data_IF_855011829339
#
_entry.id   IF_855011829339
#
_cell.length_a   1.000
_cell.length_b   1.000
_cell.length_c   1.000
_cell.angle_alpha   90.00
_cell.angle_beta   90.00
_cell.angle_gamma   90.00
#
_symmetry.space_group_name_H-M   'P 1'
#
loop_
_entity.id
_entity.type
_entity.pdbx_description
1 polymer ?
#
# COMPACT_ATOMS: atom_id res chain seq x y z
N UNK A 1 7.70 -10.74 -72.19
CA UNK A 1 7.80 -11.58 -70.64
C UNK A 1 8.03 -11.36 -70.16
N UNK A 2 7.76 -10.91 -68.60
CA UNK A 2 7.72 -12.38 -67.66
C UNK A 2 9.16 -12.19 -66.87
N UNK A 3 9.47 -11.92 -65.81
CA UNK A 3 9.21 -12.19 -64.57
C UNK A 3 9.68 -11.07 -63.70
N UNK A 4 9.00 -9.99 -63.02
CA UNK A 4 9.45 -9.47 -61.84
C UNK A 4 9.73 -10.21 -60.32
N UNK A 5 10.66 -10.45 -59.75
CA UNK A 5 10.90 -11.16 -58.80
C UNK A 5 10.74 -9.80 -57.32
N UNK A 6 9.63 -9.86 -56.58
CA UNK A 6 10.31 -9.45 -55.84
C UNK A 6 10.19 -10.21 -54.42
N UNK A 7 10.98 -9.57 -53.59
CA UNK A 7 11.67 -9.74 -52.28
C UNK A 7 10.65 -9.52 -51.77
N UNK A 8 9.78 -10.62 -50.81
CA UNK A 8 9.33 -10.47 -49.53
C UNK A 8 9.93 -10.83 -48.64
N UNK A 9 10.33 -9.46 -47.80
CA UNK A 9 10.71 -10.03 -46.55
C UNK A 9 10.20 -10.22 -45.46
N UNK A 10 10.55 -11.67 -44.56
CA UNK A 10 9.66 -12.38 -43.98
C UNK A 10 9.53 -11.25 -42.49
N UNK A 11 8.61 -10.62 -42.24
CA UNK A 11 8.61 -10.12 -40.76
C UNK A 11 8.13 -11.04 -39.56
N UNK A 12 9.97 -11.21 -39.40
CA UNK A 12 9.95 -12.19 -38.19
C UNK A 12 9.05 -11.23 -37.15
N UNK A 13 7.94 -12.13 -36.57
CA UNK A 13 7.41 -12.28 -35.06
C UNK A 13 8.43 -11.54 -34.34
N UNK A 14 8.74 -10.22 -34.05
CA UNK A 14 9.32 -9.82 -32.10
C UNK A 14 8.06 -9.97 -31.25
N UNK A 15 8.54 -11.22 -30.56
CA UNK A 15 7.47 -11.39 -29.62
C UNK A 15 7.94 -9.86 -28.57
N UNK A 16 6.62 -9.12 -28.48
CA UNK A 16 6.54 -8.44 -27.46
C UNK A 16 6.89 -8.94 -26.58
N UNK A 17 8.46 -8.93 -25.80
CA UNK A 17 8.42 -9.33 -24.26
C UNK A 17 7.62 -8.01 -23.72
N UNK A 18 7.03 -8.24 -22.27
CA UNK A 18 6.42 -7.81 -21.63
C UNK A 18 7.48 -7.05 -20.97
N UNK A 19 8.25 -6.01 -21.20
CA UNK A 19 9.34 -5.58 -19.99
C UNK A 19 8.62 -5.49 -18.92
N UNK A 20 8.39 -6.49 -17.96
CA UNK A 20 8.38 -6.48 -16.59
C UNK A 20 9.38 -5.78 -16.48
N UNK A 21 9.48 -4.16 -16.16
CA UNK A 21 10.05 -3.28 -15.12
C UNK A 21 9.30 -3.99 -13.95
N UNK A 22 10.30 -4.86 -13.68
CA UNK A 22 10.37 -5.13 -11.99
C UNK A 22 10.33 -3.66 -11.47
N UNK A 23 8.74 -3.57 -10.57
CA UNK A 23 8.72 -2.09 -9.97
C UNK A 23 9.31 -2.13 -8.86
N UNK A 24 10.15 -2.14 -8.85
CA UNK A 24 11.46 -1.54 -7.45
C UNK A 24 10.36 -0.95 -6.80
N UNK A 25 9.84 -0.61 -5.92
CA UNK A 25 8.91 0.19 -5.22
C UNK A 25 9.77 1.61 -5.28
N UNK A 26 9.29 2.50 -6.03
CA UNK A 26 9.82 3.91 -6.17
C UNK A 26 9.63 4.48 -4.81
N UNK A 27 10.29 4.51 -4.12
CA UNK A 27 10.90 4.67 -2.63
C UNK A 27 10.93 6.20 -2.66
N UNK A 28 9.30 6.65 -2.67
CA UNK A 28 9.88 8.14 -2.01
C UNK A 28 10.38 9.21 -2.05
N UNK A 29 10.26 9.99 -3.42
CA UNK A 29 10.86 11.22 -3.48
C UNK A 29 9.79 11.96 -2.48
N UNK A 30 9.63 12.42 -1.25
CA UNK A 30 9.30 13.22 -0.17
C UNK A 30 9.16 14.49 -1.22
N UNK A 31 8.09 15.46 -1.67
CA UNK A 31 8.21 16.90 -2.14
C UNK A 31 8.13 17.46 -0.77
N UNK A 32 8.97 18.78 -1.30
CA UNK A 32 8.91 19.61 0.08
C UNK A 32 7.38 20.27 0.62
N UNK A 33 6.93 19.59 -0.25
CA UNK A 33 4.89 19.46 0.12
C UNK A 33 4.73 19.05 0.82
N UNK A 34 5.62 17.96 1.47
CA UNK A 34 4.77 16.74 1.85
C UNK A 34 3.85 15.72 1.07
N UNK A 35 4.28 15.51 -0.27
CA UNK A 35 3.37 14.94 -1.08
C UNK A 35 4.77 13.69 -1.88
N UNK A 36 3.99 12.86 -1.72
CA UNK A 36 5.06 11.34 -2.16
C UNK A 36 4.92 10.79 -3.25
N UNK A 37 5.90 11.52 -3.82
CA UNK A 37 5.56 11.23 -6.03
C UNK A 37 4.37 10.93 -6.48
N UNK A 38 4.67 10.69 -7.92
CA UNK A 38 3.53 10.60 -8.74
C UNK A 38 1.93 10.57 -8.72
N UNK A 39 1.38 11.61 -8.93
CA UNK A 39 -0.47 11.58 -8.72
C UNK A 39 -0.81 10.23 -8.84
N UNK A 40 -1.40 9.97 -7.80
CA UNK A 40 -2.27 8.60 -8.13
C UNK A 40 -3.98 9.07 -8.06
N UNK A 41 -5.10 8.36 -9.07
CA UNK A 41 -5.99 8.78 -8.97
C UNK A 41 -6.78 7.16 -8.90
N UNK A 42 -7.75 7.71 -7.70
CA UNK A 42 -8.80 6.74 -7.13
C UNK A 42 -9.30 5.95 -8.41
N UNK A 43 -10.11 6.17 -8.96
CA UNK A 43 -10.95 6.14 -10.39
C UNK A 43 -9.84 4.98 -11.45
N UNK A 44 -8.63 5.14 -11.25
CA UNK A 44 -7.12 4.60 -12.51
C UNK A 44 -6.83 2.99 -11.74
N UNK A 45 -7.06 2.83 -9.87
CA UNK A 45 -6.90 1.55 -9.63
C UNK A 45 -7.72 0.51 -10.30
N UNK A 46 -6.75 -0.50 -10.11
CA UNK A 46 -7.33 -1.81 -10.96
C UNK A 46 -8.42 -2.26 -9.74
N UNK A 47 -9.60 -3.01 -9.99
CA UNK A 47 -10.47 -3.34 -8.60
C UNK A 47 -10.70 -3.73 -8.15
N UNK A 48 -9.01 -4.75 -7.76
CA UNK A 48 -8.85 -5.76 -6.61
C UNK A 48 -8.33 -4.06 -5.57
N UNK A 49 -7.31 -3.60 -6.24
CA UNK A 49 -6.93 -2.00 -5.58
C UNK A 49 -8.14 -1.17 -4.68
N UNK A 50 -8.76 -0.88 -5.50
CA UNK A 50 -10.22 -0.02 -4.36
C UNK A 50 -10.47 -0.96 -3.97
N UNK A 51 -11.19 -2.54 -3.95
CA UNK A 51 -11.49 -3.02 -2.76
C UNK A 51 -10.42 -3.33 -1.73
N UNK A 52 -9.23 -3.40 -1.36
CA UNK A 52 -8.21 -3.01 -0.23
C UNK A 52 -8.48 -1.30 0.13
N UNK A 53 -8.37 -0.08 -1.01
CA UNK A 53 -8.74 0.99 -0.58
C UNK A 53 -10.24 1.41 0.73
N UNK A 54 -11.08 0.16 -0.45
CA UNK A 54 -12.51 0.59 0.72
C UNK A 54 -12.48 0.05 2.02
N UNK A 55 -11.67 -1.56 1.88
CA UNK A 55 -11.45 -2.04 3.51
C UNK A 55 -10.75 -0.84 4.28
N UNK A 56 -10.25 -0.24 3.64
CA UNK A 56 -9.04 0.51 4.33
C UNK A 56 -9.80 1.88 5.01
N UNK A 57 -10.25 2.16 4.19
CA UNK A 57 -11.67 2.79 4.71
C UNK A 57 -12.75 3.03 5.48
N UNK A 58 -12.46 1.66 5.64
CA UNK A 58 -13.90 1.22 6.79
C UNK A 58 -12.87 1.09 8.56
N UNK A 59 -11.77 0.42 7.90
CA UNK A 59 -11.24 0.80 9.22
C UNK A 59 -10.51 1.89 9.50
N UNK A 60 -10.27 2.67 9.05
CA UNK A 60 -10.23 4.21 9.29
C UNK A 60 -11.46 4.88 10.10
N UNK A 61 -12.21 4.56 9.09
CA UNK A 61 -13.74 5.23 9.82
C UNK A 61 -14.15 4.44 11.15
N UNK A 62 -13.43 2.91 12.07
CA UNK A 62 -13.68 2.58 13.07
C UNK A 62 -13.03 3.11 14.00
N UNK A 63 -11.68 3.49 13.40
CA UNK A 63 -10.79 4.34 14.20
C UNK A 63 -11.47 5.71 14.71
N UNK A 64 -11.94 6.69 13.79
CA UNK A 64 -12.67 7.71 14.20
C UNK A 64 -13.84 7.59 15.01
N UNK A 65 -14.42 6.74 15.01
CA UNK A 65 -15.64 6.53 15.41
C UNK A 65 -14.81 6.36 16.72
N UNK A 66 -14.02 5.33 17.56
CA UNK A 66 -13.60 5.81 18.84
C UNK A 66 -12.68 6.89 19.46
N UNK A 67 -12.42 7.71 18.65
CA UNK A 67 -11.89 9.40 18.47
C UNK A 67 -12.96 10.20 18.76
N UNK A 68 -14.18 9.80 18.30
CA UNK A 68 -15.20 10.52 18.84
C UNK A 68 -15.38 11.53 17.44
N UNK A 69 -14.91 10.97 16.88
CA UNK A 69 -14.63 12.29 14.90
C UNK A 69 -15.88 11.34 14.28
N UNK A 70 -16.56 12.11 13.09
CA UNK A 70 -17.28 11.69 12.38
C UNK A 70 -16.98 10.37 10.70
N UNK A 71 -17.63 9.90 10.62
CA UNK A 71 -16.58 8.87 9.07
C UNK A 71 -16.90 9.51 8.32
N UNK A 72 -15.75 9.50 7.66
CA UNK A 72 -15.82 9.41 5.96
C UNK A 72 -16.99 8.51 5.04
N UNK A 73 -18.20 9.12 4.89
CA UNK A 73 -19.11 8.24 3.82
C UNK A 73 -18.34 7.53 2.64
N UNK A 74 -17.49 8.32 1.97
CA UNK A 74 -16.80 7.82 0.99
C UNK A 74 -15.48 8.62 0.75
N UNK A 75 -14.52 7.83 -0.19
CA UNK A 75 -13.09 7.88 -0.49
C UNK A 75 -13.21 9.78 -0.61
N UNK A 76 -13.89 10.17 -1.48
CA UNK A 76 -14.12 11.28 -2.19
C UNK A 76 -14.03 12.18 -0.78
N UNK A 77 -15.38 12.03 0.14
CA UNK A 77 -15.42 12.53 1.44
C UNK A 77 -14.10 12.79 2.31
N UNK A 78 -13.20 11.75 2.22
CA UNK A 78 -11.88 11.92 2.44
C UNK A 78 -10.72 12.73 1.56
N UNK A 79 -11.24 12.72 0.41
CA UNK A 79 -10.44 13.87 -0.27
C UNK A 79 -10.64 15.32 0.32
N UNK A 80 -11.95 15.64 -0.09
CA UNK A 80 -12.29 16.67 0.32
C UNK A 80 -11.92 17.39 1.74
N UNK A 81 -12.00 16.48 2.73
CA UNK A 81 -11.45 16.77 3.52
C UNK A 81 -9.84 17.25 3.85
N UNK A 82 -9.02 16.00 3.30
CA UNK A 82 -7.47 16.47 3.26
C UNK A 82 -7.18 17.64 2.34
N UNK A 83 -7.94 18.23 1.26
CA UNK A 83 -8.11 19.38 0.93
C UNK A 83 -8.17 20.45 1.26
N UNK A 84 -9.39 20.49 2.68
CA UNK A 84 -9.46 21.45 3.32
C UNK A 84 -8.67 21.34 4.70
N UNK A 85 -8.24 20.36 5.06
CA UNK A 85 -7.04 20.71 5.99
C UNK A 85 -5.62 21.30 5.44
N UNK A 86 -5.18 20.69 4.46
CA UNK A 86 -3.99 21.43 3.41
C UNK A 86 -4.50 22.73 3.72
N UNK A 87 -5.16 23.02 2.93
CA UNK A 87 -5.71 24.85 2.72
C UNK A 87 -5.74 25.60 4.33
N UNK A 88 -6.14 25.05 5.04
CA UNK A 88 -5.86 25.26 6.75
C UNK A 88 -4.71 25.24 7.31
N UNK A 89 -3.92 24.44 6.64
CA UNK A 89 -2.63 24.22 7.02
C UNK A 89 -1.41 25.29 6.18
N UNK A 90 -2.04 26.06 5.25
CA UNK A 90 -1.30 27.17 4.09
C UNK A 90 -0.59 26.04 3.26
N UNK A 91 -1.07 24.48 2.87
CA UNK A 91 -0.32 24.24 1.60
C UNK A 91 -1.52 24.36 0.68
N UNK A 92 -1.17 24.79 0.00
CA UNK A 92 -1.77 24.85 -1.80
C UNK A 92 -1.78 23.33 -2.90
N UNK A 93 -2.05 22.64 -1.93
CA UNK A 93 -2.87 21.22 -2.11
C UNK A 93 -3.85 21.17 -3.04
N UNK A 94 -3.88 20.69 -4.66
CA UNK A 94 -5.13 20.64 -5.77
C UNK A 94 -5.71 19.52 -4.76
N UNK A 95 -6.80 19.05 -5.44
CA UNK A 95 -7.88 18.20 -5.13
C UNK A 95 -7.09 16.66 -5.94
N UNK A 96 -6.60 16.77 -7.19
CA UNK A 96 -5.28 15.46 -7.05
C UNK A 96 -4.34 15.13 -6.39
N UNK A 97 -3.23 15.90 -5.47
CA UNK A 97 -2.73 15.99 -4.93
C UNK A 97 -3.26 15.71 -3.71
N UNK A 98 -4.15 16.08 -3.13
CA UNK A 98 -4.94 15.26 -1.81
C UNK A 98 -5.67 13.78 -2.46
N UNK A 99 -6.33 13.48 -3.20
CA UNK A 99 -6.54 12.29 -3.81
C UNK A 99 -5.44 11.15 -3.62
N UNK A 100 -4.63 11.44 -4.18
CA UNK A 100 -3.16 10.71 -4.55
C UNK A 100 -2.69 10.47 -2.92
N UNK A 101 -2.41 11.39 -1.73
CA UNK A 101 -2.51 11.36 -0.93
C UNK A 101 -3.57 10.44 0.08
N UNK A 102 -4.40 10.83 -0.07
CA UNK A 102 -5.54 9.68 0.85
C UNK A 102 -5.45 8.29 0.18
N UNK A 103 -5.39 8.18 -1.14
CA UNK A 103 -5.08 6.43 -1.82
C UNK A 103 -3.76 6.16 -1.49
N UNK A 104 -2.94 6.86 -1.37
CA UNK A 104 -1.27 6.52 -0.43
C UNK A 104 -1.53 5.62 0.91
N UNK A 105 -2.07 7.09 1.63
CA UNK A 105 -2.33 6.70 3.10
C UNK A 105 -3.17 5.36 3.01
N UNK A 106 -4.75 5.12 2.49
CA UNK A 106 -5.29 3.92 2.40
C UNK A 106 -4.50 2.57 1.83
N UNK A 107 -3.91 2.93 0.79
CA UNK A 107 -3.32 1.53 0.64
C UNK A 107 -1.60 1.04 1.54
N UNK A 108 -1.27 2.36 2.00
CA UNK A 108 -0.07 1.90 3.27
C UNK A 108 -0.91 1.27 4.34
N UNK A 109 -1.81 2.24 4.65
CA UNK A 109 -2.73 1.32 5.76
C UNK A 109 -3.65 0.06 5.65
N UNK A 110 -4.07 -0.14 4.30
CA UNK A 110 -4.07 -2.01 4.01
C UNK A 110 -2.73 -2.80 4.00
N UNK A 111 -1.55 -2.41 3.49
CA UNK A 111 -0.69 -3.18 3.67
C UNK A 111 -0.24 -3.54 5.13
N UNK A 112 -0.30 -2.54 6.10
CA UNK A 112 -0.15 -2.41 7.27
C UNK A 112 -0.92 -3.52 8.08
N UNK A 113 -2.34 -3.53 7.63
CA UNK A 113 -3.60 -4.30 7.96
C UNK A 113 -2.84 -5.64 7.98
N UNK A 114 -2.51 -6.05 6.22
CA UNK A 114 -2.32 -7.25 6.16
C UNK A 114 -1.12 -7.87 6.37
N UNK A 115 -0.21 -6.71 6.48
CA UNK A 115 1.55 -7.44 7.32
C UNK A 115 1.71 -7.11 8.64
N UNK A 116 0.57 -6.32 9.63
CA UNK A 116 0.41 -6.63 10.59
C UNK A 116 0.45 -7.44 11.33
N UNK A 117 1.03 -7.86 12.32
CA UNK A 117 0.33 -9.37 13.25
C UNK A 117 -1.24 -8.61 13.76
N UNK A 118 -1.81 -9.01 12.88
CA UNK A 118 -3.19 -8.68 13.23
C UNK A 118 -3.48 -9.46 14.36
N UNK A 119 -3.74 -8.51 15.82
CA UNK A 119 -3.63 -8.76 16.94
C UNK A 119 -5.16 -10.10 16.72
N UNK A 120 -5.13 -10.62 16.35
CA UNK A 120 -6.13 -12.25 16.44
C UNK A 120 -5.73 -12.01 18.24
N UNK A 121 -6.52 -12.78 18.82
CA UNK A 121 -6.30 -13.57 20.20
C UNK A 121 -5.01 -15.17 20.55
N UNK A 122 -5.33 -15.08 19.00
CA UNK A 122 -4.26 -16.88 18.48
C UNK A 122 -3.00 -16.10 18.55
N UNK A 123 -2.71 -14.97 17.74
CA UNK A 123 -1.57 -14.49 17.28
C UNK A 123 -0.32 -14.54 18.49
N UNK A 124 -1.50 -13.88 19.38
CA UNK A 124 -0.66 -13.32 20.99
C UNK A 124 -0.57 -14.44 21.61
N UNK A 125 -1.46 -15.46 21.72
CA UNK A 125 -1.08 -16.41 22.43
C UNK A 125 0.19 -17.24 21.98
N UNK A 126 0.32 -17.20 20.46
CA UNK A 126 0.90 -17.97 20.16
C UNK A 126 2.68 -17.29 20.03
N UNK A 127 2.77 -16.22 20.32
CA UNK A 127 3.69 -15.30 20.86
C UNK A 127 3.96 -15.12 22.00
N UNK A 128 3.08 -15.47 23.04
CA UNK A 128 3.46 -16.34 24.53
C UNK A 128 3.92 -17.29 24.28
N UNK A 129 3.34 -18.49 23.37
CA UNK A 129 4.25 -19.48 24.00
C UNK A 129 5.55 -19.82 23.41
N UNK A 130 5.93 -19.13 21.95
CA UNK A 130 7.55 -18.83 21.84
C UNK A 130 8.22 -18.66 22.30
N UNK A 131 7.32 -16.86 22.89
CA UNK A 131 8.45 -16.32 24.68
C UNK A 131 8.57 -17.30 25.70
N UNK A 132 7.74 -18.05 26.03
CA UNK A 132 7.99 -18.89 26.95
C UNK A 132 8.79 -20.12 26.70
N UNK A 133 8.87 -20.92 25.71
CA UNK A 133 9.72 -22.36 24.81
C UNK A 133 10.94 -21.60 24.81
N UNK A 134 11.18 -20.33 24.29
CA UNK A 134 12.32 -19.47 23.95
C UNK A 134 13.17 -19.63 25.79
N UNK A 135 12.72 -18.94 26.47
CA UNK A 135 13.20 -18.93 28.28
C UNK A 135 13.30 -20.00 28.83
N UNK A 136 12.45 -21.14 28.45
CA UNK A 136 13.00 -22.80 28.45
C UNK A 136 14.51 -23.14 28.23
N UNK A 137 14.29 -23.10 26.93
CA UNK A 137 15.92 -23.18 26.05
C UNK A 137 16.87 -22.29 26.72
N UNK A 138 16.54 -21.32 26.74
CA UNK A 138 17.66 -20.25 27.33
C UNK A 138 17.92 -20.89 28.67
N UNK A 139 17.21 -21.11 30.04
CA UNK A 139 17.71 -21.51 31.53
C UNK A 139 18.00 -22.88 31.26
N UNK A 140 17.30 -23.79 30.26
CA UNK A 140 18.08 -25.05 30.37
C UNK A 140 19.51 -25.31 29.51
N UNK A 141 19.70 -24.03 28.38
CA UNK A 141 21.42 -24.02 28.10
C UNK A 141 22.35 -23.39 29.36
N UNK A 142 21.70 -22.39 30.24
CA UNK A 142 22.51 -21.82 30.85
C UNK A 142 22.41 -22.98 32.41
N UNK A 143 21.83 -23.75 32.66
CA UNK A 143 22.03 -24.74 33.51
C UNK A 143 22.87 -25.85 33.20
N UNK A 144 23.43 -25.95 31.63
CA UNK A 144 24.24 -26.92 31.25
C UNK A 144 25.75 -26.34 31.36
N UNK A 145 25.85 -24.97 31.03
CA UNK A 145 26.91 -24.20 31.35
C UNK A 145 27.36 -24.20 32.34
N UNK A 146 26.68 -24.38 33.79
CA UNK A 146 27.41 -23.73 35.05
C UNK A 146 27.36 -25.40 35.86
N UNK A 147 27.05 -26.42 35.56
CA UNK A 147 27.20 -27.97 35.74
C UNK A 147 28.55 -28.36 35.61
#
# INVERSE_FOLDING_TARGET
SLLHISTRQPSILRPASPSRRASSPACIQEDERGLTGEVISYAGLPAETRMMVEEALAVRNRGRVMEGKPKYESVERMVDEYERLATEAGKDWTRAEAESEVVRYLCRRSIAIEGGLDGDGQDTAAFALLGLLLSIVAYGGYLELTS
#
